data_IF_960731395345
#
_entry.id   IF_960731395345
#
_cell.length_a   1.000
_cell.length_b   1.000
_cell.length_c   1.000
_cell.angle_alpha   90.00
_cell.angle_beta   90.00
_cell.angle_gamma   90.00
#
_symmetry.space_group_name_H-M   'P 1'
#
loop_
_entity.id
_entity.type
_entity.pdbx_description
1 polymer ?
#
# COMPACT_ATOMS: atom_id res chain seq x y z
N UNK A 1 17.94 2.96 16.20
CA UNK A 1 19.35 1.74 15.61
C UNK A 1 17.58 0.91 15.12
N UNK A 2 16.51 1.57 14.20
CA UNK A 2 16.00 -0.09 13.93
C UNK A 2 16.23 -1.10 13.05
N UNK A 3 15.19 -1.89 12.47
CA UNK A 3 15.73 -3.11 11.54
C UNK A 3 14.89 -3.32 10.69
N UNK A 4 15.03 -3.56 9.42
CA UNK A 4 13.78 -3.46 8.10
C UNK A 4 13.33 -2.30 8.01
N UNK A 5 12.61 -1.73 8.74
CA UNK A 5 11.71 -0.53 8.28
C UNK A 5 11.93 0.36 9.55
N UNK A 6 12.04 1.83 8.83
CA UNK A 6 12.38 3.15 9.58
C UNK A 6 11.29 4.14 9.19
N UNK A 7 11.29 5.15 9.23
CA UNK A 7 10.27 6.76 8.96
C UNK A 7 10.61 7.05 7.38
N UNK A 8 11.59 6.38 6.90
CA UNK A 8 12.04 6.49 5.35
C UNK A 8 11.37 5.35 4.45
N UNK A 9 11.53 4.25 5.38
CA UNK A 9 10.52 3.28 4.53
C UNK A 9 9.34 3.89 3.62
N UNK A 10 8.69 3.61 2.56
CA UNK A 10 7.47 3.81 1.32
C UNK A 10 6.49 2.54 0.70
N UNK A 11 5.91 2.81 1.62
CA UNK A 11 4.92 1.28 1.98
C UNK A 11 4.08 1.22 0.55
N UNK A 12 3.79 0.00 -0.24
CA UNK A 12 2.59 -0.38 -0.92
C UNK A 12 1.31 -1.21 -0.09
N UNK A 13 0.18 -0.80 0.06
CA UNK A 13 -0.55 -1.67 0.40
C UNK A 13 -1.61 -2.32 -0.65
N UNK A 14 -0.82 -3.72 -0.58
CA UNK A 14 -1.48 -4.80 -1.75
C UNK A 14 -3.27 -5.38 -0.92
N UNK A 15 -4.30 -5.02 -1.99
CA UNK A 15 -5.39 -5.02 -0.98
C UNK A 15 -5.95 -3.68 -0.53
N UNK A 16 -5.56 -2.74 -1.07
CA UNK A 16 -6.10 -1.32 -0.11
C UNK A 16 -7.55 -0.75 -0.20
N UNK A 17 -7.81 -0.95 -1.11
CA UNK A 17 -9.94 -0.63 -1.05
C UNK A 17 -10.92 -1.63 -0.63
N UNK A 18 -9.89 -2.83 -0.01
CA UNK A 18 -10.59 -4.01 0.51
C UNK A 18 -10.76 -3.59 2.17
N UNK A 19 -11.47 -4.45 2.74
CA UNK A 19 -12.23 -3.42 4.05
C UNK A 19 -10.99 -3.46 5.31
N UNK A 20 -9.91 -4.87 5.38
CA UNK A 20 -8.86 -4.69 6.26
C UNK A 20 -7.90 -3.53 5.56
N UNK A 21 -7.51 -3.62 4.11
CA UNK A 21 -6.58 -3.03 3.91
C UNK A 21 -6.77 -1.31 3.82
N UNK A 22 -8.30 -0.42 3.93
CA UNK A 22 -8.41 0.22 3.81
C UNK A 22 -8.40 1.08 5.64
N UNK A 23 -8.87 0.30 6.52
CA UNK A 23 -8.55 0.57 8.07
C UNK A 23 -7.33 0.36 8.54
N UNK A 24 -6.51 -0.63 8.44
CA UNK A 24 -4.89 -0.94 8.68
C UNK A 24 -3.83 0.07 7.80
N UNK A 25 -4.48 0.40 6.73
CA UNK A 25 -3.62 1.58 5.78
C UNK A 25 -3.77 3.09 6.40
N UNK A 26 -5.29 3.65 6.85
CA UNK A 26 -5.49 4.55 7.67
C UNK A 26 -4.95 4.67 8.70
N UNK A 27 -4.94 3.55 9.43
CA UNK A 27 -4.20 3.43 10.70
C UNK A 27 -2.68 3.94 10.95
N UNK A 28 -1.89 3.20 9.90
CA UNK A 28 -0.37 3.86 9.31
C UNK A 28 -0.11 4.87 8.83
N UNK A 29 -0.76 5.43 8.26
CA UNK A 29 -1.05 7.10 7.85
C UNK A 29 -1.36 7.78 9.18
N UNK A 30 -1.88 7.65 9.88
CA UNK A 30 -2.17 8.35 11.14
C UNK A 30 -0.88 8.07 12.45
N UNK A 31 -0.49 6.91 12.46
CA UNK A 31 0.87 6.72 13.03
C UNK A 31 2.11 7.36 12.30
N UNK A 32 2.19 8.28 10.86
CA UNK A 32 2.99 8.62 10.44
C UNK A 32 4.05 7.59 9.72
N UNK A 33 3.60 6.76 9.23
CA UNK A 33 3.83 5.53 8.10
C UNK A 33 4.11 6.07 6.64
N UNK A 34 4.91 6.00 6.24
CA UNK A 34 5.05 6.79 4.76
C UNK A 34 3.91 5.54 3.40
N UNK A 35 2.52 5.60 3.83
CA UNK A 35 1.44 5.10 2.43
C UNK A 35 1.92 5.56 1.60
N UNK A 36 2.62 5.12 0.61
CA UNK A 36 2.54 5.56 -0.66
C UNK A 36 2.10 5.29 -2.01
N UNK A 37 1.56 3.83 -1.97
CA UNK A 37 0.48 3.40 -3.44
C UNK A 37 -0.52 2.42 -2.40
N UNK A 38 -1.42 2.26 -3.18
CA UNK A 38 -2.26 1.20 -3.10
C UNK A 38 -2.22 0.40 -4.19
N UNK A 39 -2.65 -1.07 -4.38
CA UNK A 39 -2.90 -1.64 -5.45
C UNK A 39 -3.80 -2.36 -5.51
N UNK A 40 -4.80 -2.57 -5.96
CA UNK A 40 -6.22 -3.06 -6.51
C UNK A 40 -6.42 -3.27 -8.10
N UNK A 41 -6.49 -4.32 -8.48
CA UNK A 41 -6.59 -4.82 -10.21
C UNK A 41 -7.84 -4.36 -10.35
N UNK A 42 -8.22 -3.48 -11.51
CA UNK A 42 -9.65 -2.81 -11.69
C UNK A 42 -9.92 -1.28 -11.07
N UNK A 43 -9.22 -0.95 -10.42
CA UNK A 43 -9.00 0.63 -9.30
C UNK A 43 -8.71 1.19 -10.00
N UNK A 44 -7.46 1.06 -10.75
CA UNK A 44 -5.90 2.05 -10.93
C UNK A 44 -6.79 3.89 -11.46
N UNK A 45 -5.92 4.26 -10.91
CA UNK A 45 -6.43 5.74 -11.21
C UNK A 45 -7.14 6.30 -10.04
N UNK A 46 -7.53 5.70 -9.11
CA UNK A 46 -8.03 6.05 -7.91
C UNK A 46 -7.54 6.77 -6.60
N UNK A 47 -8.02 7.53 -5.92
CA UNK A 47 -8.03 7.62 -4.91
C UNK A 47 -8.63 6.82 -3.59
N UNK A 48 -7.93 6.11 -2.13
CA UNK A 48 -8.50 5.72 -1.39
C UNK A 48 -7.43 6.12 -0.27
N UNK A 49 -8.34 6.90 0.78
CA UNK A 49 -7.65 7.73 1.95
C UNK A 49 -6.31 8.16 1.59
N UNK A 50 -6.43 9.53 0.51
CA UNK A 50 -5.23 10.09 -0.23
C UNK A 50 -4.56 9.56 -0.73
N UNK A 51 -4.71 8.06 -1.16
CA UNK A 51 -3.21 7.21 -1.43
C UNK A 51 -3.54 6.87 -2.88
N UNK A 52 -2.77 7.33 -4.25
CA UNK A 52 -3.08 6.76 -5.21
C UNK A 52 -3.20 5.25 -5.12
N UNK A 53 -4.31 4.86 -5.89
CA UNK A 53 -4.59 3.24 -6.34
C UNK A 53 -3.92 3.41 -7.94
N UNK A 54 -3.27 2.04 -7.79
CA UNK A 54 -2.49 1.67 -8.78
C UNK A 54 -3.27 0.05 -9.66
N UNK A 55 -2.95 -0.22 -10.72
CA UNK A 55 -3.43 -2.10 -10.89
C UNK A 55 -2.59 -3.27 -11.02
N UNK A 56 -1.27 -2.24 -10.44
CA UNK A 56 -0.14 -3.75 -10.32
C UNK A 56 1.15 -3.21 -9.32
N UNK A 57 1.39 -3.93 -8.69
CA UNK A 57 2.50 -3.21 -7.85
C UNK A 57 3.93 -2.47 -8.72
N UNK A 58 3.90 -3.48 -9.83
CA UNK A 58 5.05 -3.00 -10.59
C UNK A 58 5.22 -1.44 -11.08
N UNK A 59 4.13 -0.75 -11.78
CA UNK A 59 3.25 0.22 -11.92
C UNK A 59 3.30 1.74 -10.55
N UNK A 60 2.95 1.00 -8.86
CA UNK A 60 2.92 1.86 -8.27
C UNK A 60 4.90 2.21 -7.67
N UNK A 61 5.09 0.90 -7.82
CA UNK A 61 6.75 0.49 -7.12
C UNK A 61 7.69 1.64 -8.29
N UNK A 62 7.50 1.94 -9.46
CA UNK A 62 8.42 2.59 -10.37
C UNK A 62 7.83 4.18 -10.38
N UNK A 63 6.46 4.63 -9.74
CA UNK A 63 6.02 5.59 -9.63
C UNK A 63 6.28 6.19 -8.21
N UNK A 64 6.34 5.52 -7.56
CA UNK A 64 6.42 6.03 -6.28
C UNK A 64 8.25 5.39 -5.53
N UNK A 65 8.54 4.82 -5.98
CA UNK A 65 9.83 4.33 -5.66
C UNK A 65 9.57 3.83 -3.97
N UNK A 66 8.48 2.49 -3.93
CA UNK A 66 8.10 2.32 -2.44
C UNK A 66 9.42 1.27 -2.54
N UNK A 67 9.72 0.73 -1.41
CA UNK A 67 11.07 -0.04 -0.95
C UNK A 67 10.48 -1.35 0.23
N UNK A 68 8.96 -1.08 -0.07
CA UNK A 68 8.21 -2.17 1.33
C UNK A 68 6.40 -2.69 0.80
N UNK A 69 6.18 -3.28 1.08
CA UNK A 69 4.50 -3.71 1.17
C UNK A 69 4.17 -4.37 1.81
N UNK A 70 2.73 -4.29 2.13
CA UNK A 70 1.86 -5.24 3.04
C UNK A 70 0.49 -5.30 2.63
N UNK A 71 0.33 -6.84 2.60
CA UNK A 71 -0.36 -7.52 2.04
C UNK A 71 -2.03 -7.86 2.53
N UNK A 72 -2.37 -7.42 2.69
CA UNK A 72 -4.36 -7.76 2.96
C UNK A 72 -5.03 -8.30 1.64
N UNK A 73 -4.52 -9.04 0.58
CA UNK A 73 -5.58 -9.71 -0.22
C UNK A 73 -6.10 -11.11 0.46
N UNK A 74 -7.36 -11.62 0.38
CA UNK A 74 -7.26 -13.04 0.49
C UNK A 74 -6.62 -14.15 0.32
N UNK A 75 -6.41 -15.33 1.26
CA UNK A 75 -5.46 -16.28 0.81
C UNK A 75 -5.52 -16.56 -0.50
N UNK A 76 -6.66 -17.13 -1.11
CA UNK A 76 -6.25 -16.99 -2.73
C UNK A 76 -5.35 -16.37 -3.79
N UNK A 77 -5.51 -15.39 -3.22
CA UNK A 77 -4.68 -14.01 -4.45
C UNK A 77 -3.56 -13.93 -3.80
N UNK A 78 -2.87 -14.48 -2.60
CA UNK A 78 -1.55 -13.84 -1.57
C UNK A 78 -0.14 -13.68 -2.68
N UNK A 79 -0.49 -14.92 -3.59
CA UNK A 79 1.26 -15.61 -4.29
C UNK A 79 0.90 -15.24 -5.50
#
# INVERSE_FOLDING_TARGET
MSILVNELTRVIVQGLTGREGGFHAGQMIAYGTKVVAGVTPGKGGTLHNDVPVFNTVAEAARETHANATAIFVPPPFAA
#
